data_IF_262913861548
#
_entry.id   IF_262913861548
#
_cell.length_a   1.000
_cell.length_b   1.000
_cell.length_c   1.000
_cell.angle_alpha   90.00
_cell.angle_beta   90.00
_cell.angle_gamma   90.00
#
_symmetry.space_group_name_H-M   'P 1'
#
loop_
_entity.id
_entity.type
_entity.pdbx_description
1 polymer ?
#
# COMPACT_ATOMS: atom_id res chain seq x y z
N UNK A 1 14.57 -6.66 4.82
CA UNK A 1 14.19 -5.42 5.60
C UNK A 1 13.53 -4.65 4.12
N UNK A 2 12.51 -4.02 4.01
CA UNK A 2 11.41 -3.75 3.45
C UNK A 2 11.34 -2.55 3.85
N UNK A 3 10.55 -1.63 2.53
CA UNK A 3 10.22 -0.22 3.34
C UNK A 3 8.47 -0.13 2.27
N UNK A 4 7.79 0.84 2.48
CA UNK A 4 6.60 1.46 1.96
C UNK A 4 6.49 2.54 1.14
N UNK A 5 5.99 2.55 -0.13
CA UNK A 5 6.03 3.89 -0.14
C UNK A 5 4.60 3.73 -1.51
N UNK A 6 3.87 5.07 -2.13
CA UNK A 6 2.89 4.83 -2.54
C UNK A 6 3.29 5.59 -3.96
N UNK A 7 4.96 6.16 -4.28
CA UNK A 7 5.16 6.93 -5.87
C UNK A 7 4.15 8.07 -6.03
N UNK A 8 3.43 8.16 -4.92
CA UNK A 8 2.18 9.20 -5.39
C UNK A 8 2.69 10.38 -6.79
N UNK A 9 2.16 11.22 -7.63
CA UNK A 9 1.24 11.12 -7.76
C UNK A 9 0.46 10.00 -8.75
N UNK A 10 1.13 8.77 -9.25
CA UNK A 10 1.53 7.92 -9.93
C UNK A 10 0.90 6.56 -9.36
N UNK A 11 0.89 5.40 -9.68
CA UNK A 11 0.56 4.34 -9.45
C UNK A 11 -0.49 4.12 -7.73
N UNK A 12 -1.56 4.53 -8.24
CA UNK A 12 -2.69 4.27 -7.73
C UNK A 12 -3.27 2.60 -7.72
N UNK A 13 -3.19 2.30 -5.90
CA UNK A 13 -3.45 1.02 -5.35
C UNK A 13 -5.06 0.72 -5.53
N UNK A 14 -5.51 -0.39 -5.66
CA UNK A 14 -6.91 -0.95 -6.03
C UNK A 14 -7.84 -0.51 -4.46
N UNK A 15 -8.54 -0.35 -4.19
CA UNK A 15 -9.95 0.08 -5.60
C UNK A 15 -9.37 1.61 -6.27
N UNK A 16 -8.63 2.20 -6.31
CA UNK A 16 -8.45 3.77 -6.25
C UNK A 16 -7.27 3.71 -7.86
N UNK A 17 -7.39 2.45 -8.75
CA UNK A 17 -6.27 2.71 -10.19
C UNK A 17 -7.72 3.69 -10.83
N UNK A 18 -6.56 4.14 -11.84
CA UNK A 18 -7.36 5.28 -12.96
C UNK A 18 -7.16 6.38 -11.89
N UNK A 19 -7.52 6.84 -10.83
CA UNK A 19 -7.33 8.13 -10.32
C UNK A 19 -5.48 8.67 -10.19
N UNK A 20 -5.56 9.76 -9.57
CA UNK A 20 -4.43 10.16 -9.14
C UNK A 20 -4.18 9.85 -7.74
N UNK A 21 -3.02 9.43 -7.08
CA UNK A 21 -2.38 8.79 -5.85
C UNK A 21 -2.50 10.00 -5.17
N UNK A 22 -2.56 9.58 -3.49
CA UNK A 22 -1.86 10.24 -2.67
C UNK A 22 -1.34 9.47 -1.36
N UNK A 23 -0.61 10.27 -0.80
CA UNK A 23 0.38 9.37 0.35
C UNK A 23 -0.50 8.31 1.55
N UNK A 24 -1.87 8.93 1.48
CA UNK A 24 -2.97 8.58 2.41
C UNK A 24 -3.55 7.31 2.13
N UNK A 25 -3.22 6.83 0.96
CA UNK A 25 -3.53 5.19 0.46
C UNK A 25 -2.15 4.25 0.54
N UNK A 26 -1.09 4.58 1.34
CA UNK A 26 -0.28 3.97 2.12
C UNK A 26 -0.56 2.53 2.83
N UNK A 27 -1.85 2.83 3.69
CA UNK A 27 -2.16 1.54 4.31
C UNK A 27 -2.11 0.43 3.17
N UNK A 28 -2.87 0.53 2.04
CA UNK A 28 -3.01 -0.29 0.84
C UNK A 28 -2.10 -1.24 0.71
N UNK A 29 -0.73 -0.65 0.93
CA UNK A 29 0.42 -1.86 0.51
C UNK A 29 1.12 -2.45 1.68
N UNK A 30 0.81 -1.66 3.15
CA UNK A 30 0.82 -2.87 4.48
C UNK A 30 -0.11 -3.66 4.33
N UNK A 31 -1.75 -3.77 4.39
CA UNK A 31 -2.72 -4.60 4.11
C UNK A 31 -2.04 -6.04 3.31
N UNK A 32 -1.79 -4.95 1.95
CA UNK A 32 -1.60 -6.08 0.79
C UNK A 32 -0.29 -7.02 1.26
N UNK A 33 0.77 -6.68 1.87
CA UNK A 33 2.10 -6.93 2.39
C UNK A 33 1.69 -7.99 3.68
N UNK A 34 0.82 -7.79 4.38
CA UNK A 34 0.47 -8.16 5.49
C UNK A 34 -0.25 -9.69 5.13
N UNK A 35 -0.99 -9.57 4.29
CA UNK A 35 -1.76 -10.60 3.28
C UNK A 35 -0.85 -11.53 2.54
N UNK A 36 -0.19 -10.94 2.09
CA UNK A 36 1.13 -12.43 1.49
C UNK A 36 2.05 -12.96 2.88
N UNK A 37 2.55 -12.28 3.49
CA UNK A 37 3.40 -12.80 4.39
C UNK A 37 2.73 -13.51 5.65
N UNK A 38 0.95 -13.09 5.58
CA UNK A 38 0.21 -13.97 7.12
C UNK A 38 0.96 -13.59 8.51
N UNK A 39 0.96 -12.37 8.04
CA UNK A 39 1.13 -11.63 9.43
C UNK A 39 -0.12 -10.58 9.66
N UNK A 40 -0.02 -9.93 10.98
CA UNK A 40 -1.17 -8.73 11.03
C UNK A 40 -0.17 -7.65 10.57
N UNK A 41 -0.95 -6.70 10.15
CA UNK A 41 -0.62 -4.83 9.51
C UNK A 41 0.13 -4.57 10.34
N UNK A 42 0.04 -4.90 11.81
CA UNK A 42 0.66 -3.62 12.89
C UNK A 42 2.46 -4.36 13.22
N UNK A 43 2.67 -6.15 12.55
CA UNK A 43 3.50 -6.20 12.09
C UNK A 43 4.67 -6.11 10.80
N UNK A 44 3.34 -5.46 9.79
CA UNK A 44 4.79 -4.67 8.86
C UNK A 44 5.61 -3.34 8.92
#
# INVERSE_FOLDING_TARGET
RIVLETDCPYMSPEPFRGKRNDPGKLYRMAERLAEIRGISVEEV
#
